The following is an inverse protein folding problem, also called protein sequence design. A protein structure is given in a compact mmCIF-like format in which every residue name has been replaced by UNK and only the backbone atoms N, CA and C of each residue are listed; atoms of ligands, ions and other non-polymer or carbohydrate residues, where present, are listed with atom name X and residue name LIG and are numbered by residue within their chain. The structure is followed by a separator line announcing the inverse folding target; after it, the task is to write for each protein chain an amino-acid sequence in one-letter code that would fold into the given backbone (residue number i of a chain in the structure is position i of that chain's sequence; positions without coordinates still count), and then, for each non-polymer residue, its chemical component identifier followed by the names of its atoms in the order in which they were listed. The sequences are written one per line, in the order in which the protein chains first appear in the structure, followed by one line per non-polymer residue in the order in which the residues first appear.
data_IF_477396517913
#
_entry.id   IF_477396517913
#
_cell.length_a   1.000
_cell.length_b   1.000
_cell.length_c   1.000
_cell.angle_alpha   90.00
_cell.angle_beta   90.00
_cell.angle_gamma   90.00
#
_symmetry.space_group_name_H-M   'P 1'
#
loop_
_entity.id
_entity.type
_entity.pdbx_description
1 polymer ?
#
# COMPACT_ATOMS: atom_id res chain seq x y z
N UNK A 1 26.54 24.80 -30.69
CA UNK A 1 25.75 25.38 -31.13
C UNK A 1 24.51 24.20 -31.69
N UNK A 2 24.33 23.91 -30.83
CA UNK A 2 23.24 22.33 -31.03
C UNK A 2 21.98 22.26 -29.97
N UNK A 3 20.80 22.15 -30.61
CA UNK A 3 19.48 22.23 -29.56
C UNK A 3 19.29 21.40 -28.51
N UNK A 4 19.22 21.68 -27.20
CA UNK A 4 18.78 20.78 -26.14
C UNK A 4 17.76 21.01 -26.39
N UNK A 5 17.19 19.71 -26.65
CA UNK A 5 15.39 19.61 -26.36
C UNK A 5 15.12 18.70 -25.30
N UNK A 6 14.89 19.77 -24.42
CA UNK A 6 14.35 19.47 -23.14
C UNK A 6 12.98 18.74 -23.04
N UNK A 7 12.94 17.23 -23.47
CA UNK A 7 11.70 16.58 -23.31
C UNK A 7 11.74 16.12 -21.53
N UNK A 8 10.81 17.69 -21.23
CA UNK A 8 10.13 17.26 -19.80
C UNK A 8 8.83 16.30 -19.87
N UNK A 9 9.01 15.43 -19.57
CA UNK A 9 8.00 14.12 -18.89
C UNK A 9 7.09 14.82 -18.34
N UNK A 10 6.14 15.88 -18.10
CA UNK A 10 4.97 16.16 -17.08
C UNK A 10 4.65 14.50 -17.05
N UNK A 11 5.08 13.73 -15.61
CA UNK A 11 4.00 13.23 -15.36
C UNK A 11 2.55 13.84 -14.97
N UNK A 12 1.65 12.92 -15.17
CA UNK A 12 0.31 13.55 -15.05
C UNK A 12 -0.43 13.87 -13.89
N UNK A 13 0.03 14.56 -13.34
CA UNK A 13 -0.85 15.30 -11.28
C UNK A 13 -2.09 14.57 -11.76
N UNK A 14 -2.58 13.12 -11.13
CA UNK A 14 -3.56 12.83 -10.59
C UNK A 14 -4.05 13.35 -9.70
N UNK A 15 -4.35 14.59 -9.72
CA UNK A 15 -5.17 15.30 -8.92
C UNK A 15 -6.56 14.91 -9.14
N UNK A 16 -7.04 13.68 -8.40
CA UNK A 16 -8.15 13.20 -7.67
C UNK A 16 -8.67 13.95 -6.93
N UNK A 17 -9.19 15.32 -6.87
CA UNK A 17 -10.07 15.80 -5.95
C UNK A 17 -11.22 14.59 -5.29
N UNK A 18 -11.15 15.14 -3.54
CA UNK A 18 -12.02 14.10 -3.19
C UNK A 18 -13.50 14.85 -3.05
N UNK A 19 -14.64 14.12 -3.05
CA UNK A 19 -15.85 14.26 -3.38
C UNK A 19 -15.97 15.20 -4.13
N UNK A 20 -16.61 14.46 -4.88
CA UNK A 20 -18.40 14.65 -5.83
C UNK A 20 -19.17 13.24 -4.61
N UNK A 21 -19.39 13.76 -3.06
CA UNK A 21 -20.39 12.93 -2.38
C UNK A 21 -21.60 12.80 -3.18
N UNK A 22 -22.12 12.31 -4.51
CA UNK A 22 -23.13 11.96 -5.13
C UNK A 22 -24.16 11.60 -3.52
N UNK A 23 -24.87 12.59 -2.56
CA UNK A 23 -25.68 12.45 -1.57
C UNK A 23 -26.74 11.46 -2.39
N UNK A 24 -26.99 10.33 -2.42
CA UNK A 24 -28.29 9.62 -3.03
C UNK A 24 -29.05 10.58 -3.31
N UNK A 25 -29.61 11.36 -3.68
CA UNK A 25 -30.79 12.12 -3.77
C UNK A 25 -32.40 11.36 -3.02
N UNK A 26 -32.46 11.69 -2.51
CA UNK A 26 -33.37 10.80 -1.07
C UNK A 26 -34.65 10.57 -1.72
N UNK A 27 -35.17 9.26 -1.96
CA UNK A 27 -36.41 9.05 -2.95
C UNK A 27 -37.94 9.79 -2.78
N UNK A 28 -38.13 11.15 -2.86
CA UNK A 28 -39.28 11.61 -2.49
C UNK A 28 -40.32 11.59 -2.74
N UNK A 29 -40.41 10.50 -3.28
CA UNK A 29 -41.88 10.30 -3.88
C UNK A 29 -42.59 9.04 -2.80
N UNK A 30 -41.76 8.84 -1.75
CA UNK A 30 -42.51 8.32 -0.48
C UNK A 30 -42.92 8.74 0.06
N UNK A 31 -42.55 10.22 0.66
CA UNK A 31 -42.35 11.53 1.46
C UNK A 31 -44.00 11.59 2.35
N UNK A 32 -45.03 11.57 1.17
CA UNK A 32 -46.52 11.48 1.67
C UNK A 32 -47.37 10.36 2.04
N UNK A 33 -46.58 9.29 1.95
CA UNK A 33 -47.25 7.99 3.00
C UNK A 33 -46.67 7.70 4.25
N UNK A 34 -47.77 7.40 4.93
CA UNK A 34 -47.97 7.14 6.30
C UNK A 34 -47.25 5.70 6.64
N UNK A 35 -45.73 5.92 7.07
CA UNK A 35 -44.85 5.39 7.72
C UNK A 35 -45.42 4.56 8.62
N UNK A 36 -46.63 4.96 9.62
CA UNK A 36 -47.42 4.04 10.45
C UNK A 36 -48.23 3.45 9.99
N UNK A 37 -47.92 1.99 9.80
CA UNK A 37 -48.99 1.43 9.65
C UNK A 37 -50.11 0.85 10.99
N UNK A 38 -51.49 1.00 10.37
CA UNK A 38 -52.69 0.80 11.79
C UNK A 38 -52.48 -0.56 12.36
N UNK A 39 -53.50 -0.50 13.37
CA UNK A 39 -53.04 -2.04 13.78
C UNK A 39 -54.00 -2.87 13.24
N UNK A 40 -55.05 -2.61 12.22
CA UNK A 40 -56.19 -2.96 11.22
C UNK A 40 -55.30 -3.18 10.05
N UNK A 41 -54.42 -2.64 9.71
CA UNK A 41 -53.55 -2.81 8.20
C UNK A 41 -52.70 -3.75 8.75
N UNK A 42 -51.96 -4.01 9.73
CA UNK A 42 -51.01 -4.76 10.43
C UNK A 42 -51.50 -6.34 10.29
N UNK A 43 -52.72 -6.30 10.69
CA UNK A 43 -54.03 -7.73 11.38
C UNK A 43 -53.51 -8.06 9.66
N UNK A 44 -53.97 -7.48 8.82
CA UNK A 44 -53.55 -8.16 7.25
C UNK A 44 -52.51 -9.27 7.22
N UNK A 45 -52.92 -10.54 6.28
CA UNK A 45 -51.79 -11.34 6.11
C UNK A 45 -50.52 -10.91 5.18
N UNK A 46 -51.33 -9.79 4.17
CA UNK A 46 -50.16 -9.38 3.27
C UNK A 46 -49.58 -8.34 3.94
N UNK A 47 -49.73 -7.71 4.65
CA UNK A 47 -48.70 -7.08 5.52
C UNK A 47 -47.41 -7.55 6.05
N UNK A 48 -48.22 -8.57 7.02
CA UNK A 48 -47.30 -9.56 7.67
C UNK A 48 -46.16 -10.60 7.09
N UNK A 49 -46.84 -10.69 6.11
CA UNK A 49 -45.68 -11.64 4.78
C UNK A 49 -44.72 -10.50 5.05
N UNK A 50 -44.89 -9.49 4.01
CA UNK A 50 -44.11 -8.82 3.25
C UNK A 50 -43.07 -8.33 4.20
N UNK A 51 -43.70 -7.77 5.65
CA UNK A 51 -42.92 -7.57 6.55
C UNK A 51 -41.56 -8.78 6.77
N UNK A 52 -42.26 -10.09 7.28
CA UNK A 52 -41.33 -11.42 7.39
C UNK A 52 -40.03 -11.44 6.42
N UNK A 53 -40.70 -11.55 4.34
CA UNK A 53 -39.85 -11.52 3.92
C UNK A 53 -38.57 -10.37 3.48
N UNK A 54 -39.38 -9.04 3.92
CA UNK A 54 -37.94 -8.23 3.75
C UNK A 54 -37.28 -8.49 5.53
N UNK A 55 -37.49 -8.75 6.24
CA UNK A 55 -36.76 -9.26 7.25
C UNK A 55 -35.77 -10.12 6.84
N UNK A 56 -36.04 -11.65 6.56
CA UNK A 56 -35.27 -12.24 5.87
C UNK A 56 -34.63 -11.87 5.21
N UNK A 57 -34.61 -11.02 4.05
CA UNK A 57 -33.79 -10.49 2.63
C UNK A 57 -32.70 -9.60 3.50
N UNK A 58 -33.16 -8.95 5.09
CA UNK A 58 -32.13 -8.24 5.22
C UNK A 58 -31.35 -8.90 6.21
N UNK A 59 -31.78 -9.53 6.50
CA UNK A 59 -30.71 -10.76 7.71
C UNK A 59 -29.89 -11.24 6.21
N UNK A 60 -30.29 -11.95 5.38
CA UNK A 60 -29.34 -12.64 4.52
C UNK A 60 -28.48 -11.45 3.60
N UNK A 61 -28.67 -10.56 3.42
CA UNK A 61 -27.98 -9.09 2.98
C UNK A 61 -26.97 -9.14 4.12
N UNK A 62 -27.20 -8.90 5.23
CA UNK A 62 -26.40 -8.35 6.58
C UNK A 62 -25.52 -9.51 6.74
N UNK A 63 -25.96 -10.60 7.03
CA UNK A 63 -25.09 -11.79 6.66
C UNK A 63 -23.84 -12.08 5.56
N UNK A 64 -24.24 -11.94 4.34
CA UNK A 64 -23.69 -11.22 3.32
C UNK A 64 -22.75 -10.26 3.24
N UNK A 65 -22.79 -8.90 4.04
CA UNK A 65 -22.18 -7.94 4.30
C UNK A 65 -21.47 -8.19 5.00
N UNK A 66 -21.60 -8.76 6.52
CA UNK A 66 -20.67 -9.18 7.73
C UNK A 66 -19.37 -9.97 6.69
N UNK A 67 -19.60 -11.16 6.09
CA UNK A 67 -18.86 -12.10 5.49
C UNK A 67 -17.63 -11.17 4.68
N UNK A 68 -18.53 -10.46 3.65
CA UNK A 68 -17.08 -9.50 2.88
C UNK A 68 -16.70 -8.79 4.15
N UNK A 69 -17.25 -7.95 5.03
CA UNK A 69 -16.22 -7.42 5.98
C UNK A 69 -15.42 -7.58 6.51
N UNK A 70 -16.07 -9.02 6.90
CA UNK A 70 -14.27 -10.10 7.34
C UNK A 70 -13.61 -10.15 6.73
N UNK A 71 -14.05 -10.74 5.14
CA UNK A 71 -12.95 -11.11 4.32
C UNK A 71 -11.67 -9.94 4.00
N UNK A 72 -12.32 -8.65 3.74
CA UNK A 72 -11.60 -7.24 3.37
C UNK A 72 -10.68 -7.09 4.73
N UNK A 73 -11.43 -7.32 5.83
CA UNK A 73 -10.18 -6.98 6.62
C UNK A 73 -8.87 -8.31 7.07
N UNK A 74 -9.31 -9.40 6.76
CA UNK A 74 -8.30 -9.93 6.33
C UNK A 74 -7.79 -9.94 5.42
N UNK A 75 -7.66 -9.56 4.31
CA UNK A 75 -7.29 -8.92 2.74
C UNK A 75 -6.28 -8.13 3.75
N UNK A 76 -7.13 -7.00 4.33
CA UNK A 76 -6.47 -5.32 4.62
C UNK A 76 -4.62 -5.59 5.20
N UNK A 77 -5.55 -6.61 6.14
CA UNK A 77 -4.25 -6.78 7.21
C UNK A 77 -3.23 -7.59 6.90
N UNK A 78 -3.48 -8.68 5.57
CA UNK A 78 -2.26 -9.42 4.47
C UNK A 78 -1.81 -8.16 4.16
N UNK A 79 -2.15 -8.00 3.57
CA UNK A 79 -1.79 -6.76 2.71
C UNK A 79 -1.09 -5.64 3.53
N UNK A 80 -0.84 -5.02 4.86
CA UNK A 80 -0.45 -4.50 5.75
C UNK A 80 0.70 -5.04 6.03
N UNK A 81 1.18 -6.05 6.32
CA UNK A 81 2.15 -7.27 6.91
C UNK A 81 3.17 -7.32 5.80
N UNK A 82 2.36 -7.34 4.34
CA UNK A 82 3.04 -7.47 3.24
C UNK A 82 3.94 -6.44 2.74
N UNK A 83 3.34 -5.65 3.36
CA UNK A 83 3.98 -3.84 2.97
C UNK A 83 4.86 -3.58 3.89
N UNK A 84 4.37 -4.13 4.78
CA UNK A 84 5.92 -3.92 6.11
C UNK A 84 7.21 -4.35 5.86
N UNK A 85 6.75 -6.14 5.59
CA UNK A 85 7.99 -6.87 5.10
C UNK A 85 8.88 -6.26 3.71
N UNK A 86 8.23 -5.88 2.86
CA UNK A 86 8.56 -5.39 1.87
C UNK A 86 9.44 -4.01 2.13
N UNK A 87 9.08 -2.90 2.76
CA UNK A 87 9.68 -1.77 3.70
C UNK A 87 11.15 -2.34 3.79
N UNK A 88 11.37 -3.46 4.68
CA UNK A 88 12.46 -4.15 4.96
C UNK A 88 13.35 -4.55 3.81
N UNK A 89 12.61 -5.43 2.86
CA UNK A 89 13.28 -6.02 2.00
C UNK A 89 14.10 -4.66 1.28
N UNK A 90 13.22 -3.56 0.36
CA UNK A 90 13.64 -2.23 -0.28
C UNK A 90 15.03 -1.69 0.34
N UNK A 91 14.90 -1.27 1.96
CA UNK A 91 15.72 -0.69 2.75
C UNK A 91 17.20 -1.74 2.62
N UNK A 92 16.97 -3.15 2.64
CA UNK A 92 18.45 -3.97 2.63
C UNK A 92 18.63 -4.06 1.15
N UNK A 93 18.21 -3.78 0.12
CA UNK A 93 18.21 -3.78 -1.59
C UNK A 93 19.21 -2.44 -1.32
N UNK A 94 18.54 -1.50 -1.03
CA UNK A 94 19.21 -0.10 -1.45
C UNK A 94 20.45 -0.46 -0.49
N UNK A 95 20.56 -0.46 0.97
CA UNK A 95 21.98 -0.66 1.66
C UNK A 95 22.95 -1.21 1.06
N UNK A 96 22.61 -2.62 0.61
CA UNK A 96 23.20 -3.65 0.01
C UNK A 96 24.24 -2.84 -1.49
N UNK A 97 23.21 -2.38 -2.36
CA UNK A 97 23.61 -1.88 -3.97
C UNK A 97 24.24 -0.70 -3.39
N UNK A 98 24.67 -0.10 -2.19
CA UNK A 98 25.04 1.20 -1.61
C UNK A 98 26.43 0.93 -0.91
N UNK A 99 26.69 -0.25 -0.42
CA UNK A 99 27.61 -1.06 0.02
C UNK A 99 28.59 -1.27 -0.99
N UNK A 100 27.79 -2.09 -1.66
CA UNK A 100 28.68 -2.77 -2.76
C UNK A 100 29.55 -2.30 -3.59
N UNK A 101 28.99 -0.66 -4.12
CA UNK A 101 29.29 0.42 -4.79
C UNK A 101 30.34 1.38 -4.31
N UNK A 102 30.16 1.54 -3.25
CA UNK A 102 31.26 2.42 -2.24
C UNK A 102 32.70 1.17 -1.77
N UNK A 103 32.51 0.26 -1.47
CA UNK A 103 33.07 -0.76 -1.42
C UNK A 103 34.06 -1.10 -2.64
N UNK A 104 33.57 -1.26 -3.65
CA UNK A 104 34.11 -1.61 -5.04
C UNK A 104 34.71 -0.31 -5.71
N UNK A 105 34.43 1.51 -5.00
CA UNK A 105 34.96 2.22 -5.34
C UNK A 105 36.48 2.10 -4.64
N UNK A 106 36.05 1.91 -3.07
CA UNK A 106 37.19 2.11 -2.20
C UNK A 106 38.69 1.23 -2.60
N UNK A 107 37.87 -0.59 -3.01
CA UNK A 107 39.23 -1.09 -3.30
C UNK A 107 39.69 -0.27 -4.59
N UNK A 108 38.74 -0.05 -5.87
CA UNK A 108 39.20 0.38 -6.76
C UNK A 108 40.40 1.78 -6.65
N UNK A 109 40.60 2.30 -5.84
CA UNK A 109 41.16 4.09 -5.27
C UNK A 109 42.60 3.11 -4.88
N UNK A 110 42.37 1.98 -4.23
CA UNK A 110 43.67 1.69 -3.23
C UNK A 110 44.87 1.20 -3.42
N UNK A 111 45.28 1.57 -5.32
CA UNK A 111 46.70 1.51 -5.91
C UNK A 111 46.92 2.95 -5.63
N UNK A 112 46.15 4.01 -5.94
CA UNK A 112 46.73 5.69 -5.63
C UNK A 112 46.57 6.04 -4.42
N UNK A 113 45.81 5.32 -3.52
CA UNK A 113 46.33 4.92 -2.08
C UNK A 113 47.49 4.91 -1.78
N UNK A 114 47.73 3.52 -1.79
CA UNK A 114 49.57 2.77 -1.78
C UNK A 114 50.45 3.73 -2.00
N UNK A 115 50.11 4.42 -3.16
CA UNK A 115 51.44 5.33 -3.31
C UNK A 115 51.84 6.90 -2.83
N UNK A 116 50.90 6.91 -2.31
CA UNK A 116 50.47 8.51 -0.70
C UNK A 116 50.69 8.02 -0.05
N UNK A 117 50.14 6.98 0.67
CA UNK A 117 50.76 6.22 2.37
C UNK A 117 49.31 4.91 3.29
N UNK A 118 50.87 4.21 2.86
CA UNK A 118 50.54 2.82 3.35
C UNK A 118 49.45 2.76 4.86
N UNK A 119 49.31 3.92 5.52
CA UNK A 119 48.16 3.87 6.62
C UNK A 119 46.95 4.51 5.91
N UNK A 120 46.67 5.50 4.90
CA UNK A 120 45.48 5.62 3.74
C UNK A 120 45.01 4.56 3.32
N UNK A 121 46.07 4.08 2.45
CA UNK A 121 45.66 2.50 1.11
C UNK A 121 44.87 1.73 2.75
N UNK A 122 45.13 1.05 3.96
CA UNK A 122 45.08 0.53 4.35
C UNK A 122 43.47 0.74 4.92
N UNK A 123 43.25 1.65 5.07
CA UNK A 123 41.93 2.44 5.50
C UNK A 123 40.77 2.28 4.59
N UNK A 124 41.13 2.21 3.41
CA UNK A 124 40.25 1.96 1.88
C UNK A 124 40.85 0.54 2.06
N UNK A 125 41.20 -0.38 1.56
CA UNK A 125 41.33 -1.95 1.82
C UNK A 125 40.68 -2.55 2.72
N UNK A 126 40.25 -2.30 3.98
CA UNK A 126 40.15 -2.57 5.17
C UNK A 126 38.52 -2.35 5.06
N UNK A 127 38.21 -0.81 5.31
CA UNK A 127 36.96 -0.44 4.99
C UNK A 127 36.09 -0.99 3.56
N UNK A 128 36.61 -0.64 2.28
CA UNK A 128 36.50 -1.68 1.01
C UNK A 128 36.08 -2.73 1.29
N UNK A 129 36.98 -3.81 2.07
CA UNK A 129 36.35 -5.30 2.22
C UNK A 129 35.18 -4.93 3.15
N UNK A 130 35.18 -4.60 3.80
CA UNK A 130 34.14 -4.66 4.96
C UNK A 130 32.32 -4.18 4.44
N UNK A 131 32.59 -2.91 3.73
CA UNK A 131 31.60 -2.85 2.81
C UNK A 131 30.87 -4.07 1.56
N UNK A 132 31.88 -4.51 1.05
CA UNK A 132 31.16 -5.73 0.09
C UNK A 132 31.06 -6.72 1.20
N UNK A 133 31.52 -7.57 2.25
CA UNK A 133 31.46 -8.49 2.79
C UNK A 133 29.70 -7.92 3.58
N UNK A 134 29.63 -7.03 3.95
CA UNK A 134 28.13 -6.29 4.67
C UNK A 134 27.69 -6.27 3.69
N UNK A 135 27.35 -5.57 2.67
CA UNK A 135 26.70 -5.64 1.46
C UNK A 135 26.37 -7.09 0.98
N UNK A 136 26.98 -7.96 0.65
CA UNK A 136 26.70 -9.00 0.30
C UNK A 136 25.92 -9.70 1.29
N UNK A 137 26.35 -10.04 2.83
CA UNK A 137 25.36 -10.65 3.65
C UNK A 137 24.18 -9.66 3.70
N UNK A 138 23.73 -7.95 4.03
CA UNK A 138 22.99 -7.71 3.88
C UNK A 138 21.69 -8.00 3.32
N UNK A 139 21.98 -8.25 1.60
CA UNK A 139 21.36 -9.16 0.53
C UNK A 139 21.22 -10.48 0.47
N UNK A 140 22.10 -11.40 1.81
CA UNK A 140 21.31 -12.89 2.10
C UNK A 140 20.95 -12.74 3.23
N UNK A 141 20.20 -12.22 4.00
CA UNK A 141 19.63 -12.38 4.99
C UNK A 141 17.90 -12.33 4.31
N UNK A 142 17.50 -13.91 4.32
CA UNK A 142 16.22 -14.21 4.32
C UNK A 142 14.87 -13.08 5.77
N UNK A 143 14.74 -12.27 4.93
CA UNK A 143 13.65 -11.90 5.58
C UNK A 143 11.91 -12.54 5.97
#
# INVERSE_FOLDING_TARGET
MIEEEQDVLEEPEIRGKPESSVVPKERQSFKKVRRELTEEELSTTGAQRLILDEIDRLEEENNFLKGIQSKYHEADKKASLLEEKLKGHTALEILSSAALAMGSLAMGYAPKALAESHMTAGIFLVGGVVLIIGGITAKAVKG
#
